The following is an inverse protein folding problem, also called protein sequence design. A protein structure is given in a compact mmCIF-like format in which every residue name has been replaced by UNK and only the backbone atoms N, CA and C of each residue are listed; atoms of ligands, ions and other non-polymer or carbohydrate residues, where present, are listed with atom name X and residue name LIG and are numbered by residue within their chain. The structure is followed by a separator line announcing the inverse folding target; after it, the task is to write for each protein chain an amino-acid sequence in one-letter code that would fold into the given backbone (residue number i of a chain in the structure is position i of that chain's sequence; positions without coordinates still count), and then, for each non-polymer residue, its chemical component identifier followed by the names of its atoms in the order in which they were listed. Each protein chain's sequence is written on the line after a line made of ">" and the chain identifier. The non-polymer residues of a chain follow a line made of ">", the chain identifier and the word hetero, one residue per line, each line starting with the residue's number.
data_IF_641902621544
#
_entry.id   IF_641902621544
#
_cell.length_a   1.000
_cell.length_b   1.000
_cell.length_c   1.000
_cell.angle_alpha   90.00
_cell.angle_beta   90.00
_cell.angle_gamma   90.00
#
_symmetry.space_group_name_H-M   'P 1'
#
loop_
_entity.id
_entity.type
_entity.pdbx_description
1 polymer ?
#
# COMPACT_ATOMS: atom_id res chain seq x y z
N UNK A 1 3.97 16.40 16.77
CA UNK A 1 3.63 17.73 17.59
C UNK A 1 3.57 17.84 19.28
N UNK A 2 3.24 16.89 19.58
CA UNK A 2 3.19 17.34 21.10
C UNK A 2 4.07 17.70 21.98
N UNK A 3 5.53 16.84 21.37
CA UNK A 3 6.67 17.06 22.00
C UNK A 3 7.22 18.92 21.81
N UNK A 4 6.78 19.50 20.70
CA UNK A 4 6.48 20.60 20.19
C UNK A 4 6.00 21.33 21.04
N UNK A 5 4.82 21.06 21.41
CA UNK A 5 3.42 21.73 21.66
C UNK A 5 3.75 22.21 23.23
N UNK A 6 4.78 21.20 23.81
CA UNK A 6 5.24 21.01 25.32
C UNK A 6 6.37 21.99 25.44
N UNK A 7 6.55 22.10 24.26
CA UNK A 7 8.35 23.07 24.67
C UNK A 7 7.94 24.19 25.64
N UNK A 8 9.09 24.14 26.44
CA UNK A 8 9.44 25.06 28.10
C UNK A 8 9.83 26.42 26.76
N UNK A 9 8.90 27.78 26.85
CA UNK A 9 9.61 29.04 25.76
C UNK A 9 10.11 30.27 27.16
N UNK A 10 10.08 29.46 28.35
CA UNK A 10 10.96 30.42 29.51
C UNK A 10 11.56 29.83 30.79
N UNK A 11 12.70 30.21 30.35
CA UNK A 11 13.63 29.13 31.01
C UNK A 11 14.37 30.85 31.83
N UNK A 12 15.01 30.39 33.36
CA UNK A 12 16.19 30.64 33.42
C UNK A 12 17.58 30.08 33.70
N UNK A 13 18.32 30.87 33.06
CA UNK A 13 20.22 29.98 32.66
C UNK A 13 20.72 30.71 33.86
N UNK A 14 21.10 30.29 34.86
CA UNK A 14 21.91 31.42 36.22
C UNK A 14 21.66 33.10 36.47
N UNK A 15 22.55 33.71 35.46
CA UNK A 15 22.24 35.24 35.45
C UNK A 15 21.29 35.26 34.48
N UNK A 16 20.70 34.51 33.15
CA UNK A 16 20.42 35.26 32.49
C UNK A 16 19.12 34.64 32.53
N UNK A 17 17.89 35.32 31.65
CA UNK A 17 16.01 34.93 31.09
C UNK A 17 16.30 34.51 29.69
N UNK A 18 15.86 33.39 29.14
CA UNK A 18 15.71 33.03 28.19
C UNK A 18 14.28 33.11 27.88
N UNK A 19 13.88 33.72 26.66
CA UNK A 19 12.43 33.93 26.16
C UNK A 19 12.56 33.30 24.80
N UNK A 20 11.64 32.25 24.57
CA UNK A 20 11.77 31.32 23.17
C UNK A 20 10.31 31.57 22.28
N UNK A 21 9.45 32.13 23.16
CA UNK A 21 8.26 32.25 22.58
C UNK A 21 8.16 32.93 21.22
N UNK A 22 8.63 33.71 20.83
CA UNK A 22 8.97 34.43 18.87
C UNK A 22 9.49 32.86 18.45
N UNK A 23 10.57 32.11 18.91
CA UNK A 23 11.04 31.03 17.89
C UNK A 23 10.07 29.76 18.21
N UNK A 24 9.20 29.62 19.13
CA UNK A 24 8.28 28.82 19.23
C UNK A 24 7.34 29.08 18.02
N UNK A 25 6.74 30.31 18.00
CA UNK A 25 5.58 30.76 17.15
C UNK A 25 5.84 30.74 15.32
N UNK A 26 7.29 31.17 15.11
CA UNK A 26 7.90 30.84 13.87
C UNK A 26 8.19 29.55 13.58
N UNK A 27 8.36 28.59 14.93
CA UNK A 27 8.65 27.57 14.04
C UNK A 27 7.58 26.37 13.50
N UNK A 28 6.59 26.35 14.73
CA UNK A 28 5.64 25.51 15.01
C UNK A 28 4.27 25.65 13.65
N UNK A 29 4.00 26.47 13.38
CA UNK A 29 3.54 26.34 11.80
C UNK A 29 3.68 26.03 10.75
N UNK A 30 4.98 25.77 10.64
CA UNK A 30 5.35 24.77 9.44
C UNK A 30 5.44 23.07 9.50
N UNK A 31 5.83 22.61 10.46
CA UNK A 31 5.36 21.19 10.65
C UNK A 31 3.88 20.83 10.73
N UNK A 32 3.14 21.79 11.33
CA UNK A 32 1.21 21.68 11.27
C UNK A 32 1.17 22.08 10.17
N UNK A 33 1.76 22.63 9.29
CA UNK A 33 1.25 22.52 7.37
C UNK A 33 2.12 21.22 7.11
N UNK A 34 2.67 20.91 6.99
CA UNK A 34 3.35 19.53 6.40
C UNK A 34 1.86 18.86 6.98
N UNK A 35 1.75 18.02 8.11
CA UNK A 35 0.98 17.06 8.62
C UNK A 35 -0.48 17.23 8.06
N UNK A 36 -0.97 18.44 8.16
CA UNK A 36 -2.12 18.97 7.43
C UNK A 36 -1.94 18.67 5.91
N UNK A 37 -0.82 19.26 5.24
CA UNK A 37 -0.67 18.63 3.95
C UNK A 37 -0.75 17.26 3.70
N UNK A 38 0.01 15.98 4.17
CA UNK A 38 0.32 14.94 3.96
C UNK A 38 -1.26 14.54 4.49
N UNK A 39 -1.87 14.77 5.67
CA UNK A 39 -3.18 14.43 5.98
C UNK A 39 -4.41 14.65 4.74
N UNK A 40 -4.41 15.60 3.83
CA UNK A 40 -4.82 15.85 3.02
C UNK A 40 -4.99 15.08 1.35
N UNK A 41 -3.24 14.44 1.35
CA UNK A 41 -2.78 13.88 0.48
C UNK A 41 -2.84 12.35 0.80
N UNK A 42 -2.09 11.98 1.18
CA UNK A 42 -1.68 10.68 2.09
C UNK A 42 -2.90 9.68 1.57
N UNK A 43 -4.05 9.93 2.13
CA UNK A 43 -5.52 9.13 2.09
C UNK A 43 -5.94 8.42 0.82
N UNK A 44 -5.84 10.11 -0.23
CA UNK A 44 -6.52 9.57 -1.38
C UNK A 44 -5.95 8.89 -2.23
N UNK A 45 -4.39 9.26 -2.19
CA UNK A 45 -3.56 8.50 -2.81
C UNK A 45 -3.31 6.71 -2.67
N UNK A 46 -3.51 6.81 -1.14
CA UNK A 46 -3.84 5.18 -0.51
C UNK A 46 -5.34 4.62 -1.49
N UNK A 47 -6.22 5.45 -1.08
CA UNK A 47 -7.30 4.63 -1.49
C UNK A 47 -7.41 4.50 -3.21
N UNK A 48 -6.62 5.02 -3.83
CA UNK A 48 -6.44 4.88 -5.49
C UNK A 48 -5.28 3.45 -5.67
N UNK A 49 -4.49 3.69 -5.01
CA UNK A 49 -3.46 2.97 -5.34
C UNK A 49 -4.19 1.27 -4.76
N UNK A 50 -4.99 1.75 -3.58
CA UNK A 50 -5.56 0.40 -3.79
C UNK A 50 -6.78 -0.10 -4.29
N UNK A 51 -7.43 0.88 -4.97
CA UNK A 51 -8.18 0.24 -5.84
C UNK A 51 -7.70 0.03 -7.11
N UNK A 52 -6.48 0.51 -7.59
CA UNK A 52 -5.83 0.28 -8.97
C UNK A 52 -5.40 -1.53 -8.60
N UNK A 53 -5.21 -1.98 -7.53
CA UNK A 53 -4.33 -3.12 -7.00
C UNK A 53 -4.86 -3.76 -6.97
N UNK A 54 -6.28 -3.55 -6.39
CA UNK A 54 -7.72 -4.78 -6.54
C UNK A 54 -7.83 -5.01 -7.67
N UNK A 55 -7.97 -4.24 -8.57
CA UNK A 55 -8.62 -4.18 -10.15
C UNK A 55 -7.61 -4.77 -11.11
N UNK A 56 -6.42 -4.65 -10.87
CA UNK A 56 -5.24 -5.92 -11.22
C UNK A 56 -5.21 -7.17 -10.55
N UNK A 57 -5.23 -7.24 -9.84
CA UNK A 57 -5.91 -8.63 -9.21
C UNK A 57 -6.69 -9.64 -9.53
N UNK A 58 -7.53 -8.55 -9.23
CA UNK A 58 -9.13 -9.58 -9.92
C UNK A 58 -9.05 -9.66 -11.39
N UNK A 59 -8.77 -9.06 -12.15
CA UNK A 59 -8.31 -8.94 -13.89
C UNK A 59 -7.10 -10.54 -13.80
N UNK A 60 -6.31 -10.60 -12.94
CA UNK A 60 -5.57 -11.68 -13.13
C UNK A 60 -5.97 -13.33 -12.58
N UNK A 61 -6.75 -13.43 -11.53
CA UNK A 61 -7.80 -14.24 -10.77
C UNK A 61 -8.55 -14.61 -11.96
N UNK A 62 -8.93 -13.82 -12.91
CA UNK A 62 -10.00 -14.27 -14.20
C UNK A 62 -9.68 -14.53 -15.01
N UNK A 63 -8.23 -14.61 -15.07
CA UNK A 63 -7.04 -14.79 -16.41
C UNK A 63 -6.62 -16.31 -15.67
N UNK A 64 -6.66 -16.52 -14.73
CA UNK A 64 -6.36 -18.46 -14.08
C UNK A 64 -7.59 -18.91 -13.91
N UNK A 65 -8.66 -18.64 -13.85
CA UNK A 65 -9.70 -19.20 -14.12
C UNK A 65 -10.43 -19.56 -15.62
N UNK A 66 -9.47 -19.07 -16.29
CA UNK A 66 -10.30 -19.20 -17.55
C UNK A 66 -9.69 -21.00 -18.13
N UNK A 67 -10.84 -21.63 -18.72
CA UNK A 67 -10.82 -23.02 -19.09
C UNK A 67 -10.85 -22.77 -20.91
N UNK A 68 -9.34 -23.52 -20.85
CA UNK A 68 -8.86 -23.03 -22.60
C UNK A 68 -9.92 -24.07 -23.46
N UNK A 69 -10.72 -23.61 -24.31
CA UNK A 69 -11.52 -24.62 -25.28
C UNK A 69 -11.04 -25.31 -26.31
N UNK A 70 -9.61 -24.65 -26.35
CA UNK A 70 -8.44 -25.31 -28.02
C UNK A 70 -7.17 -24.89 -27.35
N UNK A 71 -6.59 -25.66 -28.25
CA UNK A 71 -5.24 -25.94 -28.14
C UNK A 71 -4.08 -24.77 -28.26
N UNK A 72 -5.21 -23.82 -29.51
CA UNK A 72 -4.65 -22.60 -29.64
C UNK A 72 -4.58 -21.59 -28.46
N UNK A 73 -5.81 -21.52 -27.88
CA UNK A 73 -6.21 -20.88 -26.54
C UNK A 73 -5.47 -21.13 -25.07
N UNK A 74 -4.98 -22.69 -25.38
CA UNK A 74 -4.11 -23.13 -24.28
C UNK A 74 -2.54 -22.41 -24.33
N UNK A 75 -2.09 -22.50 -25.17
CA UNK A 75 -1.18 -21.95 -25.53
C UNK A 75 -0.63 -20.49 -25.58
N UNK A 76 -2.14 -19.62 -25.35
CA UNK A 76 -1.81 -18.14 -25.53
C UNK A 76 -2.21 -17.94 -23.77
N UNK A 77 -3.37 -18.42 -23.77
CA UNK A 77 -3.61 -18.60 -22.02
C UNK A 77 -2.15 -19.34 -21.11
N UNK A 78 -1.33 -20.18 -22.00
CA UNK A 78 0.13 -20.11 -20.64
C UNK A 78 0.72 -19.05 -21.30
N UNK A 79 1.23 -18.69 -21.99
CA UNK A 79 1.82 -17.56 -22.56
C UNK A 79 1.18 -16.17 -21.88
N UNK A 80 0.56 -16.00 -21.30
CA UNK A 80 -0.21 -14.81 -20.29
C UNK A 80 0.23 -15.16 -19.16
N UNK A 81 -0.05 -16.51 -18.42
CA UNK A 81 0.31 -16.98 -17.03
C UNK A 81 1.63 -16.92 -16.74
N UNK A 82 2.86 -17.08 -17.81
CA UNK A 82 4.50 -16.76 -17.84
C UNK A 82 4.98 -15.44 -17.72
N UNK A 83 3.94 -14.55 -18.40
CA UNK A 83 4.51 -13.00 -18.38
C UNK A 83 3.48 -12.73 -16.81
N UNK A 84 3.07 -13.65 -16.35
CA UNK A 84 1.73 -13.25 -14.66
C UNK A 84 3.31 -13.36 -13.69
N UNK A 85 3.61 -14.12 -13.90
CA UNK A 85 4.41 -14.81 -13.62
C UNK A 85 5.85 -14.18 -12.90
N UNK A 86 6.31 -13.84 -14.25
CA UNK A 86 7.39 -12.53 -14.24
C UNK A 86 6.90 -11.15 -13.34
N UNK A 87 5.70 -11.01 -13.39
CA UNK A 87 5.21 -9.61 -13.11
C UNK A 87 4.87 -9.79 -11.54
N UNK A 88 4.72 -10.67 -10.59
CA UNK A 88 4.31 -10.72 -9.30
C UNK A 88 5.02 -10.48 -8.20
N UNK A 89 6.44 -10.45 -8.45
CA UNK A 89 7.33 -9.72 -7.69
C UNK A 89 6.91 -8.46 -7.52
N UNK A 90 6.90 -7.05 -8.85
CA UNK A 90 6.51 -6.20 -8.79
C UNK A 90 5.26 -5.88 -7.84
N UNK A 91 4.19 -7.29 -8.04
CA UNK A 91 3.43 -7.04 -7.42
C UNK A 91 2.88 -6.94 -5.58
N UNK A 92 3.81 -7.82 -5.55
CA UNK A 92 4.28 -8.13 -3.84
C UNK A 92 4.68 -6.96 -3.21
N UNK A 93 5.54 -6.07 -4.11
CA UNK A 93 6.40 -4.79 -3.43
C UNK A 93 4.80 -3.87 -3.84
N UNK A 94 4.18 -3.69 -4.52
CA UNK A 94 3.24 -2.78 -4.83
C UNK A 94 2.24 -2.72 -3.90
N UNK A 95 1.72 -4.22 -2.98
CA UNK A 95 1.16 -4.68 -2.05
C UNK A 95 1.47 -3.72 -0.90
N UNK A 96 3.07 -4.19 -0.37
CA UNK A 96 3.79 -3.69 0.70
C UNK A 96 3.68 -2.45 1.05
N UNK A 97 3.90 -1.77 -0.53
CA UNK A 97 4.08 -0.52 -0.12
C UNK A 97 2.39 0.33 0.28
N UNK A 98 1.36 0.02 -0.28
CA UNK A 98 -0.29 -0.12 0.10
C UNK A 98 -0.31 0.28 1.46
N UNK A 99 0.23 -1.69 1.62
CA UNK A 99 0.30 -1.60 3.56
C UNK A 99 0.94 -0.74 4.42
N UNK A 100 2.13 -0.19 3.69
CA UNK A 100 2.78 1.05 4.42
C UNK A 100 2.16 2.02 4.63
N UNK A 101 1.47 2.41 3.74
CA UNK A 101 0.68 3.81 3.32
C UNK A 101 -0.72 3.73 4.39
N UNK A 102 -1.32 2.07 4.72
CA UNK A 102 -2.62 2.14 5.41
C UNK A 102 -1.98 2.35 6.77
N UNK A 103 -0.68 1.86 6.93
CA UNK A 103 -0.03 1.86 8.63
C UNK A 103 0.16 3.38 9.30
N UNK A 104 0.62 4.50 8.12
CA UNK A 104 1.19 5.72 7.98
C UNK A 104 -0.04 6.22 8.61
N UNK A 105 -1.37 5.88 8.00
CA UNK A 105 -2.35 6.54 7.99
C UNK A 105 -3.12 6.45 9.51
N UNK A 106 -3.15 5.50 9.54
CA UNK A 106 -3.23 4.92 11.25
C UNK A 106 -2.67 5.63 12.20
N UNK A 107 -1.18 5.11 12.06
CA UNK A 107 -0.49 6.12 13.42
C UNK A 107 -0.85 7.54 13.30
N UNK A 108 -0.92 8.24 12.49
CA UNK A 108 -1.27 9.73 12.33
C UNK A 108 -2.56 9.41 12.75
N UNK A 109 -3.55 9.15 12.99
CA UNK A 109 -5.12 8.71 12.83
C UNK A 109 -5.37 9.88 12.22
N UNK A 110 -5.18 9.26 10.69
CA UNK A 110 -5.77 10.25 9.34
C UNK A 110 -6.90 9.73 9.38
N UNK A 111 -8.12 10.90 9.19
CA UNK A 111 -9.19 10.44 8.87
C UNK A 111 -9.61 10.13 7.31
N UNK A 112 -10.36 8.59 7.56
CA UNK A 112 -10.48 7.66 6.17
C UNK A 112 -11.81 7.28 6.43
N UNK A 113 -12.24 7.09 5.63
CA UNK A 113 -13.76 6.19 5.61
C UNK A 113 -13.40 5.11 5.85
N UNK A 114 -14.85 4.54 6.95
CA UNK A 114 -14.73 2.85 7.12
C UNK A 114 -14.98 2.19 5.76
N UNK A 115 -15.24 2.43 4.65
CA UNK A 115 -15.60 1.39 3.77
C UNK A 115 -14.04 1.33 2.89
N UNK A 116 -13.51 2.60 3.04
CA UNK A 116 -12.00 2.71 2.07
C UNK A 116 -11.30 1.60 2.85
N UNK A 117 -11.01 1.45 4.37
CA UNK A 117 -10.48 0.60 5.40
C UNK A 117 -10.81 -1.37 5.00
N UNK A 118 -12.41 -1.29 4.85
CA UNK A 118 -12.78 -2.48 4.63
C UNK A 118 -12.03 -3.04 3.16
N UNK A 119 -12.50 -2.01 2.27
CA UNK A 119 -12.10 -2.14 0.81
C UNK A 119 -10.36 -2.78 0.81
N UNK A 120 -9.24 -1.80 1.69
CA UNK A 120 -8.25 -2.36 1.76
C UNK A 120 -8.15 -3.59 2.92
N UNK A 121 -8.74 -4.29 3.92
CA UNK A 121 -8.85 -4.86 4.54
C UNK A 121 -9.14 -6.45 3.14
N UNK A 122 -10.00 -5.76 2.44
CA UNK A 122 -10.50 -7.27 1.15
C UNK A 122 -9.15 -7.67 0.34
N UNK A 123 -8.11 -6.65 0.51
CA UNK A 123 -7.10 -6.73 -0.61
C UNK A 123 -5.93 -8.04 -0.07
N UNK A 124 -6.14 -7.71 1.35
CA UNK A 124 -5.20 -9.07 1.88
C UNK A 124 -5.62 -10.22 1.64
N UNK A 125 -7.46 -10.23 1.60
CA UNK A 125 -7.83 -12.16 1.33
C UNK A 125 -7.72 -12.52 -0.10
N UNK A 126 -7.65 -11.01 -1.39
CA UNK A 126 -7.93 -11.42 -2.40
C UNK A 126 -6.34 -11.81 -2.89
N UNK A 127 -5.17 -11.22 -2.41
CA UNK A 127 -3.40 -11.17 -2.45
C UNK A 127 -3.13 -12.63 -2.02
N UNK A 128 -3.89 -12.96 -0.78
CA UNK A 128 -3.81 -14.89 -0.59
C UNK A 128 -4.33 -15.46 -1.39
N UNK A 129 -5.50 -15.26 -1.76
CA UNK A 129 -6.09 -16.27 -3.18
C UNK A 129 -5.07 -15.71 -4.39
N UNK A 130 -4.46 -15.77 -4.53
CA UNK A 130 -3.83 -15.33 -5.83
C UNK A 130 -2.19 -15.93 -5.41
N UNK A 131 -1.36 -15.59 -4.38
CA UNK A 131 -0.75 -16.23 -3.64
C UNK A 131 -0.74 -18.07 -3.94
N UNK A 132 -1.59 -18.43 -3.79
CA UNK A 132 -2.25 -19.65 -3.29
C UNK A 132 -2.26 -20.00 -5.01
N UNK A 133 -3.03 -19.82 -5.98
CA UNK A 133 -2.91 -19.85 -7.47
C UNK A 133 -2.07 -19.79 -7.85
N UNK A 134 -0.96 -18.57 -7.85
CA UNK A 134 0.33 -18.49 -7.77
C UNK A 134 1.50 -19.84 -7.63
N UNK A 135 1.20 -20.96 -6.55
CA UNK A 135 1.27 -21.77 -6.20
C UNK A 135 1.16 -23.18 -6.86
N UNK A 136 0.26 -23.04 -7.43
CA UNK A 136 -0.63 -23.96 -8.34
C UNK A 136 -0.32 -23.35 -9.71
N UNK A 137 0.19 -22.42 -9.97
CA UNK A 137 0.75 -21.95 -11.70
C UNK A 137 2.01 -22.69 -11.55
N UNK A 138 2.75 -22.38 -10.49
CA UNK A 138 4.08 -22.59 -10.84
C UNK A 138 4.24 -24.99 -11.35
N UNK A 139 3.33 -24.97 -9.72
CA UNK A 139 3.06 -26.54 -9.62
C UNK A 139 2.32 -27.06 -11.46
N UNK A 140 1.65 -26.43 -12.05
CA UNK A 140 0.68 -26.66 -12.86
C UNK A 140 2.00 -26.67 -14.30
N UNK A 141 2.93 -25.44 -14.45
CA UNK A 141 3.76 -25.36 -15.59
C UNK A 141 4.80 -26.44 -15.34
N UNK A 142 5.42 -26.59 -13.67
CA UNK A 142 6.36 -27.96 -13.67
C UNK A 142 6.13 -29.08 -14.11
N UNK A 143 4.72 -29.41 -13.77
CA UNK A 143 4.13 -30.72 -14.05
C UNK A 143 4.24 -30.72 -15.74
N UNK A 144 2.88 -29.60 -16.55
CA UNK A 144 2.78 -29.86 -17.80
C UNK A 144 3.66 -29.90 -18.92
N UNK A 145 5.45 -28.97 -18.32
CA UNK A 145 6.64 -29.15 -18.47
C UNK A 145 7.20 -30.12 -19.27
N UNK A 146 6.64 -31.33 -17.95
CA UNK A 146 7.42 -32.45 -17.80
C UNK A 146 6.81 -33.59 -18.82
N UNK A 147 5.47 -33.18 -19.34
CA UNK A 147 4.47 -34.32 -20.41
C UNK A 147 4.59 -33.69 -21.61
N UNK A 148 5.21 -32.84 -22.15
CA UNK A 148 5.59 -32.74 -23.27
C UNK A 148 7.64 -32.93 -23.46
#
# INVERSE_FOLDING_TARGET
>A
LSKMEEMVTEQRICLIELHAEKFYNDVIPYPKHIIECIGQHLPPMAIEKNEKMQKTIREALKLLDRDPKSVEEFVQHLALLNKFNNDLTNLENEFQIITKLFHIIKDFNMNIKAESYAFYRSLASIYQQLKVDDLLIILIIDIKVFIL
#
